data_IF_313285990974
#
_entry.id   IF_313285990974
#
_cell.length_a   1.000
_cell.length_b   1.000
_cell.length_c   1.000
_cell.angle_alpha   90.00
_cell.angle_beta   90.00
_cell.angle_gamma   90.00
#
_symmetry.space_group_name_H-M   'P 1'
#
loop_
_entity.id
_entity.type
_entity.pdbx_description
1 polymer ?
#
# COMPACT_ATOMS: atom_id res chain seq x y z
N UNK A 1 14.85 -67.95 4.39
CA UNK A 1 14.20 -67.43 5.08
C UNK A 1 14.23 -66.20 3.84
N UNK A 2 12.71 -66.96 3.80
CA UNK A 2 11.82 -65.73 2.38
C UNK A 2 12.16 -64.43 2.91
N UNK A 3 13.04 -63.61 1.85
CA UNK A 3 12.56 -62.22 1.85
C UNK A 3 11.16 -61.75 1.84
N UNK A 4 10.73 -61.31 2.57
CA UNK A 4 9.28 -60.58 3.13
C UNK A 4 9.63 -58.89 2.08
N UNK A 5 9.85 -58.99 0.56
CA UNK A 5 9.69 -57.91 -0.19
C UNK A 5 8.41 -57.37 0.16
N UNK A 6 8.63 -56.03 0.66
CA UNK A 6 8.06 -55.02 1.25
C UNK A 6 7.23 -54.58 -0.06
N UNK A 7 6.09 -54.33 -0.19
CA UNK A 7 5.01 -53.99 -1.46
C UNK A 7 5.23 -52.44 -1.90
N UNK A 8 6.85 -51.93 -1.77
CA UNK A 8 6.94 -50.17 -1.58
C UNK A 8 7.02 -50.38 -2.98
N UNK A 9 7.42 -50.95 -4.52
CA UNK A 9 7.15 -50.68 -6.22
C UNK A 9 5.51 -50.20 -6.71
N UNK A 10 5.05 -51.17 -6.10
CA UNK A 10 3.21 -50.48 -6.23
C UNK A 10 3.15 -49.68 -5.79
N UNK A 11 3.93 -49.11 -4.57
CA UNK A 11 3.06 -47.57 -4.24
C UNK A 11 4.23 -46.71 -4.76
N UNK A 12 5.43 -47.25 -5.75
CA UNK A 12 6.27 -46.38 -6.10
C UNK A 12 5.26 -45.88 -7.61
N UNK A 13 5.14 -47.03 -8.11
CA UNK A 13 4.40 -46.75 -9.41
C UNK A 13 2.79 -46.40 -9.49
N UNK A 14 2.05 -46.81 -8.50
CA UNK A 14 0.73 -45.99 -8.10
C UNK A 14 1.26 -44.36 -7.64
N UNK A 15 2.06 -43.93 -6.94
CA UNK A 15 2.51 -42.38 -7.19
C UNK A 15 2.79 -41.94 -8.60
N UNK A 16 3.78 -42.42 -8.95
CA UNK A 16 4.10 -42.00 -10.42
C UNK A 16 2.78 -42.02 -11.06
N UNK A 17 2.22 -43.27 -10.99
CA UNK A 17 1.21 -43.24 -12.09
C UNK A 17 0.42 -41.81 -11.92
N UNK A 18 -0.10 -41.66 -10.72
CA UNK A 18 -1.09 -40.49 -10.34
C UNK A 18 -0.35 -38.98 -10.43
N UNK A 19 1.14 -38.69 -10.08
CA UNK A 19 1.77 -37.81 -10.77
C UNK A 19 1.39 -37.18 -12.06
N UNK A 20 1.57 -38.53 -12.64
CA UNK A 20 1.14 -38.61 -14.58
C UNK A 20 0.48 -38.07 -15.04
N UNK A 21 -0.54 -39.02 -14.18
CA UNK A 21 -2.27 -38.53 -14.15
C UNK A 21 -2.47 -37.24 -14.08
N UNK A 22 -2.10 -36.69 -13.09
CA UNK A 22 -2.63 -34.78 -12.69
C UNK A 22 -1.59 -33.97 -13.85
N UNK A 23 -0.73 -34.64 -14.33
CA UNK A 23 0.03 -33.87 -15.34
C UNK A 23 -0.44 -33.58 -17.04
N UNK A 24 -1.14 -34.92 -17.15
CA UNK A 24 -1.76 -35.13 -18.21
C UNK A 24 -2.98 -34.90 -18.18
N UNK A 25 -4.10 -34.75 -17.39
CA UNK A 25 -5.13 -33.88 -17.41
C UNK A 25 -4.90 -32.43 -17.48
N UNK A 26 -5.00 -32.58 -19.24
CA UNK A 26 -5.03 -31.33 -20.01
C UNK A 26 -5.99 -29.66 -18.77
N UNK A 27 -5.75 -28.84 -18.79
CA UNK A 27 -6.38 -28.08 -17.69
C UNK A 27 -7.78 -27.96 -18.15
N UNK A 28 -8.92 -27.83 -17.78
CA UNK A 28 -10.03 -27.65 -17.59
C UNK A 28 -10.13 -26.84 -18.67
N UNK A 29 -11.08 -26.07 -19.36
CA UNK A 29 -10.83 -24.71 -19.97
C UNK A 29 -11.37 -23.77 -18.72
N UNK A 30 -12.18 -24.35 -17.58
CA UNK A 30 -12.39 -23.43 -16.47
C UNK A 30 -11.67 -22.98 -15.90
N UNK A 31 -10.73 -24.17 -15.33
CA UNK A 31 -8.93 -23.69 -14.74
C UNK A 31 -8.28 -22.94 -15.35
N UNK A 32 -8.44 -22.56 -16.86
CA UNK A 32 -7.65 -21.55 -17.74
C UNK A 32 -8.25 -20.31 -17.91
N UNK A 33 -9.37 -20.60 -17.77
CA UNK A 33 -10.26 -19.09 -17.26
C UNK A 33 -9.55 -18.37 -15.78
N UNK A 34 -9.92 -19.16 -14.96
CA UNK A 34 -9.43 -18.75 -13.51
C UNK A 34 -7.92 -18.27 -13.51
N UNK A 35 -7.36 -19.59 -14.00
CA UNK A 35 -5.93 -18.58 -14.26
C UNK A 35 -5.61 -17.37 -14.83
N UNK A 36 -6.29 -17.29 -15.88
CA UNK A 36 -6.07 -15.71 -17.00
C UNK A 36 -6.60 -14.69 -15.64
N UNK A 37 -7.82 -14.91 -15.30
CA UNK A 37 -8.31 -13.63 -14.17
C UNK A 37 -7.43 -13.50 -13.69
N UNK A 38 -6.98 -14.86 -12.30
CA UNK A 38 -6.35 -14.60 -11.63
C UNK A 38 -4.82 -13.94 -11.54
N UNK A 39 -4.48 -14.04 -12.62
CA UNK A 39 -2.81 -13.48 -13.22
C UNK A 39 -3.62 -11.64 -13.57
N UNK A 40 -4.36 -12.01 -13.64
CA UNK A 40 -4.38 -10.25 -14.37
C UNK A 40 -5.18 -9.41 -13.23
N UNK A 41 -5.57 -9.65 -12.21
CA UNK A 41 -5.84 -9.66 -10.83
C UNK A 41 -4.54 -9.71 -10.05
N UNK A 42 -3.77 -10.39 -10.01
CA UNK A 42 -2.44 -10.35 -9.55
C UNK A 42 -1.72 -8.84 -10.18
N UNK A 43 -1.55 -8.46 -11.53
CA UNK A 43 -1.00 -7.33 -12.23
C UNK A 43 -1.35 -6.31 -11.61
N UNK A 44 -2.73 -6.37 -11.76
CA UNK A 44 -3.96 -5.00 -11.07
C UNK A 44 -3.30 -4.67 -9.58
N UNK A 45 -3.06 -5.62 -8.65
CA UNK A 45 -2.70 -5.32 -7.10
C UNK A 45 -1.21 -5.06 -7.51
N UNK A 46 -0.56 -5.35 -8.29
CA UNK A 46 0.94 -4.85 -7.98
C UNK A 46 1.15 -3.68 -8.43
N UNK A 47 0.27 -3.00 -9.35
CA UNK A 47 0.12 -1.97 -9.74
C UNK A 47 -0.25 -0.75 -8.74
N UNK A 48 -1.21 -1.25 -8.46
CA UNK A 48 -1.89 -0.45 -6.88
C UNK A 48 -1.07 -0.46 -6.18
N UNK A 49 0.26 -1.56 -5.67
CA UNK A 49 0.63 -1.51 -4.71
C UNK A 49 2.07 -0.65 -5.03
N UNK A 50 2.37 -0.63 -5.91
CA UNK A 50 3.72 0.29 -6.49
C UNK A 50 2.77 1.35 -6.24
N UNK A 51 1.65 1.98 -6.82
CA UNK A 51 1.51 3.30 -6.65
C UNK A 51 0.80 3.63 -5.17
N UNK A 52 0.11 2.96 -4.35
CA UNK A 52 -0.20 3.07 -2.76
C UNK A 52 1.49 3.18 -2.21
N UNK A 53 2.60 2.81 -2.59
CA UNK A 53 3.75 2.85 -2.23
C UNK A 53 4.32 4.17 -2.38
N UNK A 54 4.68 4.59 -3.82
CA UNK A 54 4.59 6.03 -3.79
C UNK A 54 4.28 6.95 -3.30
N UNK A 55 2.66 7.29 -3.26
CA UNK A 55 2.18 8.14 -2.11
C UNK A 55 2.31 8.07 -1.43
N UNK A 56 2.74 6.84 -0.37
CA UNK A 56 2.66 6.99 0.93
C UNK A 56 4.70 7.39 1.25
N UNK A 57 5.63 7.09 0.24
CA UNK A 57 6.52 7.56 0.33
C UNK A 57 6.65 9.19 -0.03
N UNK A 58 6.05 9.83 -1.20
CA UNK A 58 5.47 11.19 -0.97
C UNK A 58 5.27 12.11 0.02
N UNK A 59 4.04 11.54 0.68
CA UNK A 59 3.28 11.70 2.27
C UNK A 59 4.73 12.11 3.15
N UNK A 60 5.20 10.73 3.15
CA UNK A 60 6.31 10.65 4.42
C UNK A 60 6.87 11.88 4.24
N UNK A 61 8.00 12.30 2.99
CA UNK A 61 9.06 13.10 2.50
C UNK A 61 7.89 14.59 2.85
N UNK A 62 6.72 15.03 2.68
CA UNK A 62 6.21 16.19 2.85
C UNK A 62 6.35 16.52 4.49
N UNK A 63 5.58 15.21 4.75
CA UNK A 63 5.87 15.31 6.61
C UNK A 63 6.52 15.54 7.12
N UNK A 64 8.00 15.04 6.90
CA UNK A 64 9.15 15.05 6.88
C UNK A 64 9.79 16.57 7.03
N UNK A 65 9.23 17.45 5.67
CA UNK A 65 9.42 18.75 5.33
C UNK A 65 8.73 19.75 5.92
N UNK A 66 7.39 19.45 6.66
CA UNK A 66 6.45 20.41 7.54
C UNK A 66 7.05 20.44 8.94
N UNK A 67 7.41 18.97 8.98
CA UNK A 67 7.84 18.89 10.58
C UNK A 67 9.29 19.69 10.41
N UNK A 68 9.95 19.48 9.98
CA UNK A 68 11.11 20.35 9.27
C UNK A 68 10.90 21.95 9.97
N UNK A 69 9.99 22.63 9.12
CA UNK A 69 9.53 24.05 8.73
C UNK A 69 9.11 24.29 10.27
N UNK A 70 8.21 23.26 10.87
CA UNK A 70 7.37 23.33 12.35
C UNK A 70 8.55 23.57 13.53
N UNK A 71 9.59 22.62 13.38
CA UNK A 71 10.91 22.73 14.14
C UNK A 71 11.59 24.19 13.95
N UNK A 72 11.86 24.93 12.49
CA UNK A 72 12.03 26.40 12.71
C UNK A 72 11.29 27.20 13.00
N UNK A 73 10.02 26.87 12.69
CA UNK A 73 8.95 27.86 13.68
C UNK A 73 9.15 27.87 15.08
N UNK A 74 9.07 27.13 15.57
CA UNK A 74 9.36 27.13 17.53
C UNK A 74 10.99 27.30 17.38
N UNK A 75 12.10 26.80 17.17
CA UNK A 75 13.42 27.54 17.15
C UNK A 75 13.52 28.99 16.93
N UNK A 76 12.75 29.36 16.39
CA UNK A 76 12.82 30.89 15.92
C UNK A 76 12.28 31.68 17.12
N UNK A 77 10.84 31.02 16.86
CA UNK A 77 10.03 31.84 18.32
C UNK A 77 10.63 31.99 19.78
N UNK A 78 11.47 30.52 20.22
CA UNK A 78 12.09 31.06 21.23
C UNK A 78 13.05 31.57 21.55
N UNK A 79 13.93 31.60 20.41
CA UNK A 79 14.77 32.62 20.00
C UNK A 79 14.60 34.11 20.38
N UNK A 80 13.29 34.33 19.69
CA UNK A 80 12.66 35.58 19.78
C UNK A 80 12.22 35.92 21.31
N UNK A 81 11.62 35.24 22.16
CA UNK A 81 11.66 35.65 23.32
C UNK A 81 12.69 35.74 24.46
N UNK A 82 13.50 34.66 24.20
CA UNK A 82 15.34 34.79 25.00
C UNK A 82 15.90 36.03 24.11
N UNK A 83 15.65 36.76 23.36
CA UNK A 83 16.53 38.06 23.12
C UNK A 83 15.21 39.34 23.62
N UNK A 84 14.07 38.81 23.68
CA UNK A 84 12.85 39.75 24.51
C UNK A 84 13.35 40.16 25.56
N UNK A 85 13.63 39.08 26.44
CA UNK A 85 13.78 38.88 27.92
C UNK A 85 15.28 39.62 28.37
N UNK A 86 16.38 39.63 27.26
CA UNK A 86 17.36 40.01 27.45
C UNK A 86 17.25 41.68 27.19
N UNK A 87 16.70 42.10 26.32
CA UNK A 87 16.23 43.56 25.50
C UNK A 87 15.24 44.09 27.21
N UNK A 88 14.57 43.54 27.68
CA UNK A 88 14.01 44.12 29.09
C UNK A 88 14.68 44.42 29.86
N UNK A 89 16.13 43.94 30.03
CA UNK A 89 17.20 44.56 30.86
C UNK A 89 17.73 45.65 30.07
N UNK A 90 17.82 46.27 28.80
CA UNK A 90 19.08 46.34 28.41
C UNK A 90 17.93 47.69 27.24
N UNK A 91 17.09 48.97 27.55
CA UNK A 91 16.04 49.90 26.86
C UNK A 91 16.87 50.35 25.10
N UNK A 92 17.03 49.27 24.24
CA UNK A 92 16.73 49.95 22.83
C UNK A 92 16.70 48.18 21.91
N UNK A 93 14.97 48.32 21.58
CA UNK A 93 14.89 47.66 20.43
C UNK A 93 13.30 47.97 20.14
N UNK A 94 12.80 48.59 19.42
CA UNK A 94 11.36 48.59 18.90
C UNK A 94 11.14 48.24 17.17
N UNK A 95 12.61 48.47 16.31
CA UNK A 95 12.11 47.83 15.09
C UNK A 95 12.54 46.80 14.39
N UNK A 96 12.58 45.92 14.91
CA UNK A 96 13.05 44.67 14.28
C UNK A 96 11.78 43.49 14.64
N UNK A 97 10.45 43.76 15.58
CA UNK A 97 9.17 43.00 15.64
C UNK A 97 8.66 42.64 14.28
N UNK A 98 8.19 43.70 13.24
CA UNK A 98 7.03 43.41 12.40
C UNK A 98 7.80 42.57 11.30
N UNK A 99 8.97 42.72 11.07
CA UNK A 99 10.09 42.01 9.92
C UNK A 99 9.82 40.23 10.74
N UNK A 100 10.02 40.46 11.79
CA UNK A 100 10.14 38.74 12.21
C UNK A 100 8.61 38.15 12.38
N UNK A 101 7.66 38.97 12.36
CA UNK A 101 6.38 38.07 12.66
C UNK A 101 5.84 37.85 11.08
N UNK A 102 6.36 38.97 10.10
CA UNK A 102 6.51 38.39 8.71
C UNK A 102 7.14 37.10 8.18
N UNK A 103 8.06 37.05 8.32
CA UNK A 103 8.70 35.41 8.42
C UNK A 103 8.32 34.71 9.11
N UNK A 104 8.00 35.04 10.23
CA UNK A 104 7.04 33.45 10.82
C UNK A 104 6.29 33.02 10.23
N UNK A 105 5.21 34.28 9.60
CA UNK A 105 3.82 33.79 9.46
C UNK A 105 4.20 32.82 7.78
N UNK A 106 5.17 33.35 7.00
CA UNK A 106 6.05 32.51 6.12
C UNK A 106 6.43 31.13 6.32
N UNK A 107 6.90 30.61 7.55
CA UNK A 107 6.97 29.64 7.21
C UNK A 107 5.94 28.49 8.41
N UNK A 108 5.20 29.06 8.87
CA UNK A 108 3.78 28.05 9.33
C UNK A 108 3.21 27.97 8.14
N UNK A 109 2.73 28.94 7.33
CA UNK A 109 1.69 29.00 5.89
C UNK A 109 2.95 27.81 4.83
N UNK A 110 4.35 27.88 4.86
CA UNK A 110 5.44 26.65 4.29
C UNK A 110 4.75 25.01 4.77
N UNK A 111 4.84 25.30 6.16
CA UNK A 111 5.04 24.11 7.26
C UNK A 111 3.46 23.37 6.58
N UNK A 112 2.51 23.85 6.87
CA UNK A 112 0.98 23.75 6.48
C UNK A 112 0.65 23.11 5.17
N UNK A 113 1.09 24.18 4.20
CA UNK A 113 0.70 23.77 2.68
C UNK A 113 1.61 22.24 2.47
N UNK A 114 2.37 21.73 3.10
CA UNK A 114 3.65 20.55 3.13
C UNK A 114 2.47 19.24 3.88
N UNK A 115 1.93 19.65 4.95
CA UNK A 115 1.23 19.29 5.66
C UNK A 115 -0.18 18.65 4.66
N UNK A 116 -1.05 20.15 4.01
CA UNK A 116 -1.70 19.03 3.35
C UNK A 116 -1.59 18.44 2.04
N UNK A 117 -0.25 19.02 1.84
CA UNK A 117 0.07 17.60 0.67
C UNK A 117 0.13 16.31 1.00
N UNK A 118 0.96 16.35 2.09
CA UNK A 118 0.64 15.24 2.66
C UNK A 118 -0.28 14.62 3.10
N UNK A 119 -1.33 15.18 3.14
CA UNK A 119 -2.67 14.40 3.57
C UNK A 119 -3.22 13.89 2.34
N UNK A 120 -2.92 15.11 1.46
CA UNK A 120 -3.42 14.55 0.47
C UNK A 120 -2.51 12.84 -0.68
N UNK A 121 -1.62 13.38 -0.46
CA UNK A 121 -1.07 11.78 -0.87
C UNK A 121 -1.77 10.42 -0.06
N UNK A 122 -1.75 10.87 1.66
CA UNK A 122 -2.21 9.78 2.27
C UNK A 122 -3.85 9.19 1.72
N UNK A 123 -4.79 10.06 1.26
CA UNK A 123 -5.94 9.72 0.82
C UNK A 123 -5.95 8.78 -0.35
N UNK A 124 -4.80 8.94 -0.94
CA UNK A 124 -4.51 8.49 -2.16
C UNK A 124 -3.85 7.01 -1.63
N UNK A 125 -2.57 7.26 -1.00
CA UNK A 125 -2.17 5.73 -0.30
C UNK A 125 -3.61 4.93 0.28
N UNK A 126 -4.16 5.21 0.77
CA UNK A 126 -4.97 4.76 1.75
C UNK A 126 -6.47 4.07 0.64
N UNK A 127 -6.78 4.59 -0.53
CA UNK A 127 -7.49 4.20 -1.48
C UNK A 127 -6.84 2.92 -2.41
N UNK A 128 -5.71 3.60 -2.65
CA UNK A 128 -4.95 2.12 -3.24
C UNK A 128 -4.25 0.93 -2.48
N UNK A 129 -4.77 1.27 -1.10
CA UNK A 129 -4.11 0.26 -0.18
C UNK A 129 -5.61 -0.87 0.18
N UNK A 130 -6.94 -0.19 -0.13
CA UNK A 130 -8.13 -0.82 -0.03
C UNK A 130 -7.97 -1.20 -1.11
N UNK A 131 -7.85 -0.69 -2.75
CA UNK A 131 -7.97 -1.80 -4.10
C UNK A 131 -7.24 -2.83 -3.66
N UNK A 132 -5.78 -2.88 -2.98
CA UNK A 132 -4.25 -3.87 -3.40
C UNK A 132 -5.36 -5.15 -2.13
N UNK A 133 -6.03 -4.90 -1.11
CA UNK A 133 -6.32 -5.72 -0.46
C UNK A 133 -8.09 -6.50 -0.97
N UNK A 134 -8.37 -5.86 -1.70
CA UNK A 134 -9.37 -6.73 -2.58
C UNK A 134 -8.94 -7.66 -3.53
N UNK A 135 -8.09 -6.93 -4.05
CA UNK A 135 -7.51 -7.89 -5.17
C UNK A 135 -6.94 -9.00 -4.46
N UNK A 136 -6.22 -9.15 -3.19
CA UNK A 136 -5.62 -10.25 -2.77
C UNK A 136 -6.60 -11.16 -1.92
N UNK A 137 -7.86 -10.80 -1.70
CA UNK A 137 -9.12 -11.07 -1.25
C UNK A 137 -9.61 -12.19 -1.84
N UNK A 138 -9.37 -11.86 -3.38
CA UNK A 138 -10.23 -11.91 -4.69
C UNK A 138 -9.37 -12.96 -4.69
N UNK A 139 -7.93 -13.01 -5.27
CA UNK A 139 -6.92 -14.20 -5.64
C UNK A 139 -7.01 -15.36 -4.89
N UNK A 140 -7.30 -15.00 -3.87
CA UNK A 140 -7.27 -15.88 -2.71
C UNK A 140 -8.72 -16.89 -2.72
N UNK A 141 -9.97 -16.09 -3.13
CA UNK A 141 -11.21 -16.87 -3.07
C UNK A 141 -10.79 -17.62 -4.54
N UNK A 142 -10.12 -16.99 -5.60
CA UNK A 142 -10.03 -17.63 -6.88
C UNK A 142 -9.37 -19.03 -6.40
N UNK A 143 -8.09 -19.19 -5.85
CA UNK A 143 -7.37 -19.86 -5.71
C UNK A 143 -8.56 -21.29 -4.88
N UNK A 144 -9.08 -20.77 -4.01
CA UNK A 144 -10.45 -22.23 -3.10
C UNK A 144 -11.01 -22.54 -4.45
N UNK A 145 -11.20 -21.77 -5.51
CA UNK A 145 -12.55 -22.07 -6.40
C UNK A 145 -11.73 -23.05 -6.98
N UNK A 146 -10.54 -23.28 -7.90
CA UNK A 146 -9.77 -24.30 -8.68
C UNK A 146 -9.91 -25.47 -7.84
N UNK A 147 -9.53 -25.37 -6.23
CA UNK A 147 -9.77 -26.68 -5.73
C UNK A 147 -10.87 -27.01 -4.89
N UNK A 148 -11.89 -26.60 -4.87
CA UNK A 148 -13.10 -26.60 -4.63
C UNK A 148 -14.17 -27.21 -5.76
N UNK A 149 -14.08 -26.90 -6.84
CA UNK A 149 -14.39 -26.91 -8.43
C UNK A 149 -15.53 -26.04 -8.61
N UNK A 150 -16.01 -25.10 -7.63
CA UNK A 150 -16.99 -24.89 -7.48
C UNK A 150 -16.57 -23.17 -8.17
N UNK A 151 -17.85 -23.11 -9.37
CA UNK A 151 -18.11 -22.16 -10.21
C UNK A 151 -18.65 -20.60 -9.42
N UNK A 152 -19.34 -20.98 -8.44
CA UNK A 152 -19.89 -19.47 -7.41
C UNK A 152 -18.45 -18.85 -7.26
N UNK A 153 -18.10 -19.66 -6.66
CA UNK A 153 -16.83 -19.02 -5.89
C UNK A 153 -15.80 -18.43 -6.39
N UNK A 154 -15.61 -18.48 -8.21
CA UNK A 154 -15.10 -17.71 -9.01
C UNK A 154 -16.23 -16.64 -9.21
N UNK A 155 -17.68 -16.70 -9.30
CA UNK A 155 -18.39 -15.57 -9.74
C UNK A 155 -18.14 -14.77 -8.06
N UNK A 156 -17.72 -15.13 -7.29
CA UNK A 156 -17.33 -14.07 -5.62
C UNK A 156 -16.13 -13.06 -6.10
N UNK A 157 -15.40 -14.41 -6.52
CA UNK A 157 -13.81 -13.20 -6.60
C UNK A 157 -13.92 -12.63 -7.85
N UNK A 158 -14.64 -12.56 -8.79
CA UNK A 158 -15.25 -11.67 -9.81
C UNK A 158 -15.42 -10.16 -9.36
N UNK A 159 -16.61 -10.53 -8.68
CA UNK A 159 -17.40 -9.57 -8.09
C UNK A 159 -16.93 -8.31 -7.49
N UNK A 160 -15.70 -9.36 -6.20
CA UNK A 160 -15.07 -8.41 -5.73
C UNK A 160 -13.45 -7.74 -6.20
N UNK A 161 -13.31 -8.32 -7.01
CA UNK A 161 -11.66 -7.84 -8.06
C UNK A 161 -12.87 -6.49 -9.01
N UNK A 162 -14.36 -6.47 -9.10
CA UNK A 162 -14.64 -5.16 -9.87
C UNK A 162 -14.96 -4.29 -8.78
N UNK A 163 -15.03 -4.85 -7.64
CA UNK A 163 -14.92 -3.72 -6.61
C UNK A 163 -13.59 -3.10 -6.38
N UNK A 164 -12.70 -3.89 -6.49
CA UNK A 164 -11.33 -3.20 -6.08
C UNK A 164 -11.13 -2.54 -7.44
N UNK A 165 -11.16 -2.62 -8.66
CA UNK A 165 -11.01 -2.01 -9.67
C UNK A 165 -11.98 -0.73 -9.78
N UNK A 166 -13.11 -0.29 -8.75
CA UNK A 166 -13.75 0.74 -8.39
C UNK A 166 -13.11 1.71 -8.35
N UNK A 167 -12.18 1.53 -6.54
CA UNK A 167 -11.44 1.81 -5.88
C UNK A 167 -10.18 2.07 -6.21
N UNK A 168 -9.59 1.36 -7.40
CA UNK A 168 -8.30 1.93 -7.98
C UNK A 168 -8.75 3.25 -9.03
N UNK A 169 -9.65 2.95 -9.61
CA UNK A 169 -9.98 4.17 -10.60
C UNK A 169 -10.15 5.58 -9.99
N UNK A 170 -11.16 4.94 -9.01
CA UNK A 170 -11.64 6.21 -8.03
C UNK A 170 -9.70 7.34 -7.41
N UNK A 171 -8.97 5.93 -7.02
CA UNK A 171 -7.44 6.38 -6.65
C UNK A 171 -6.83 7.54 -7.76
N UNK A 172 -7.12 7.31 -9.01
CA UNK A 172 -6.53 7.54 -10.16
C UNK A 172 -7.02 9.49 -10.32
N UNK A 173 -8.60 9.26 -10.14
CA UNK A 173 -9.32 10.85 -10.34
C UNK A 173 -9.31 11.35 -9.37
#
# INVERSE_FOLDING_TARGET
>A
MDEIEVPTEHLHETIKEKVEELNEKEPSHFSMYIAISTALMAVLAAISSLMAGHHSNEAMIDQIKASDQWAYYQAKTIKAEIRKLESTTSITSHKTVDETLQESNAIKAKASSFEESSEAHLEKHMLLARAVTLFQVAIAISAISILTKKSILWWGSLIIAIAGLFYFISSIF
#
